data_IF_196423159039
#
_entry.id   IF_196423159039
#
_cell.length_a   1.000
_cell.length_b   1.000
_cell.length_c   1.000
_cell.angle_alpha   90.00
_cell.angle_beta   90.00
_cell.angle_gamma   90.00
#
_symmetry.space_group_name_H-M   'P 1'
#
loop_
_entity.id
_entity.type
_entity.pdbx_description
1 polymer ?
#
# COMPACT_ATOMS: atom_id res chain seq x y z
N UNK A 1 19.45 -7.84 16.69
CA UNK A 1 19.18 -7.33 15.77
C UNK A 1 17.65 -6.59 15.98
N UNK A 2 16.86 -5.88 15.42
CA UNK A 2 15.67 -5.46 16.08
C UNK A 2 15.11 -5.81 14.61
N UNK A 3 13.51 -5.93 14.66
CA UNK A 3 12.76 -6.64 13.75
C UNK A 3 12.30 -5.25 12.64
N UNK A 4 11.67 -5.44 11.36
CA UNK A 4 11.02 -4.45 10.64
C UNK A 4 10.01 -4.27 10.21
N UNK A 5 9.38 -3.50 9.87
CA UNK A 5 7.76 -3.43 8.86
C UNK A 5 8.48 -2.70 7.64
N UNK A 6 8.55 -3.50 6.64
CA UNK A 6 8.62 -3.20 5.33
C UNK A 6 7.47 -2.87 4.76
N UNK A 7 7.20 -1.78 3.82
CA UNK A 7 6.46 -1.63 2.97
C UNK A 7 6.23 -1.52 1.68
N UNK A 8 6.27 -2.16 1.21
CA UNK A 8 6.22 -2.46 -0.20
C UNK A 8 4.97 -1.92 -1.18
N UNK A 9 4.90 -1.14 -2.04
CA UNK A 9 3.77 -0.51 -2.14
C UNK A 9 3.89 0.98 -3.33
N UNK A 10 3.21 1.31 -4.01
CA UNK A 10 2.79 2.46 -4.63
C UNK A 10 3.19 3.73 -3.74
N UNK A 11 1.80 5.01 -4.80
CA UNK A 11 2.27 6.15 -4.07
C UNK A 11 1.18 6.65 -2.86
N UNK A 12 0.17 5.06 -3.05
CA UNK A 12 -0.38 5.44 -1.46
C UNK A 12 0.15 5.05 0.06
N UNK A 13 1.58 4.05 -0.52
CA UNK A 13 2.53 3.35 0.75
C UNK A 13 3.75 4.12 0.36
N UNK A 14 3.79 5.14 -0.82
CA UNK A 14 5.04 5.71 -0.52
C UNK A 14 4.36 6.88 0.68
N UNK A 15 3.36 7.32 0.87
CA UNK A 15 2.45 9.03 1.77
C UNK A 15 2.50 10.02 0.79
N UNK A 16 2.00 9.87 -0.50
CA UNK A 16 1.81 10.92 -1.30
C UNK A 16 1.32 11.84 -0.46
N UNK A 17 1.83 13.45 -0.58
CA UNK A 17 1.25 14.13 0.06
C UNK A 17 1.01 14.58 1.70
N UNK A 18 1.45 13.16 2.35
CA UNK A 18 1.54 13.02 3.66
C UNK A 18 3.07 12.88 4.30
N UNK A 19 3.15 13.33 5.94
CA UNK A 19 4.92 13.48 6.25
C UNK A 19 5.36 11.77 6.03
N UNK A 20 6.35 11.24 6.58
CA UNK A 20 6.52 9.72 6.68
C UNK A 20 6.24 9.74 7.64
N UNK A 21 5.89 10.37 9.36
CA UNK A 21 5.93 9.81 10.50
C UNK A 21 4.25 9.46 10.61
N UNK A 22 3.82 9.96 9.60
CA UNK A 22 1.90 9.95 9.47
C UNK A 22 1.84 8.66 8.07
N UNK A 23 2.60 8.11 7.73
CA UNK A 23 2.80 7.03 7.12
C UNK A 23 1.88 5.70 7.68
N UNK A 24 1.00 5.00 7.02
CA UNK A 24 0.63 3.53 8.26
C UNK A 24 1.41 3.07 8.37
N UNK A 25 2.31 2.84 7.69
CA UNK A 25 3.70 1.74 8.25
C UNK A 25 4.27 2.23 9.21
N UNK A 26 4.68 4.07 9.50
CA UNK A 26 4.82 4.52 10.51
C UNK A 26 3.98 4.44 11.79
N UNK A 27 2.73 4.60 11.43
CA UNK A 27 1.98 4.24 12.42
C UNK A 27 1.43 3.21 12.71
N UNK A 28 1.78 1.77 12.00
CA UNK A 28 1.65 0.74 12.69
C UNK A 28 2.93 0.03 13.73
N UNK A 29 3.65 0.61 13.09
CA UNK A 29 5.31 0.17 13.70
C UNK A 29 5.19 1.16 15.10
N UNK A 30 5.25 2.49 15.07
CA UNK A 30 4.39 2.97 16.94
C UNK A 30 3.66 2.10 17.34
N UNK A 31 2.54 1.96 17.45
CA UNK A 31 1.40 1.62 18.15
C UNK A 31 1.60 0.16 18.30
N UNK A 32 2.50 -1.37 17.24
CA UNK A 32 3.21 -2.32 17.78
C UNK A 32 4.10 -1.87 19.11
N UNK A 33 5.27 -0.80 18.54
CA UNK A 33 6.53 -0.60 19.93
C UNK A 33 5.57 -0.40 20.68
N UNK A 34 4.77 0.35 20.83
CA UNK A 34 4.09 0.84 22.63
C UNK A 34 3.27 -0.34 23.29
N UNK A 35 2.74 -1.57 22.65
CA UNK A 35 2.58 -2.47 22.86
C UNK A 35 3.72 -3.91 23.17
N UNK A 36 4.82 -3.65 23.22
CA UNK A 36 6.13 -4.69 23.29
C UNK A 36 6.60 -4.88 25.07
N UNK A 37 6.68 -5.67 25.09
CA UNK A 37 6.80 -5.95 26.64
C UNK A 37 8.38 -5.89 26.99
N UNK A 38 8.53 -5.05 28.01
CA UNK A 38 10.20 -4.81 28.54
C UNK A 38 10.97 -6.15 27.88
N UNK A 39 12.03 -5.42 27.16
CA UNK A 39 13.09 -6.69 26.57
C UNK A 39 12.47 -6.63 25.34
N UNK A 40 11.83 -7.31 24.32
CA UNK A 40 11.17 -7.17 23.60
C UNK A 40 11.88 -6.03 22.38
N UNK A 41 12.65 -6.67 21.06
CA UNK A 41 13.07 -5.83 20.37
C UNK A 41 12.24 -4.82 19.68
N UNK A 42 12.76 -3.62 19.43
CA UNK A 42 11.65 -2.96 18.98
C UNK A 42 11.67 -3.16 17.05
N UNK A 43 10.67 -2.45 16.68
CA UNK A 43 10.34 -2.58 15.07
C UNK A 43 10.96 -1.46 14.25
N UNK A 44 11.63 -1.31 13.02
CA UNK A 44 11.89 0.15 12.43
C UNK A 44 10.85 -0.32 11.28
N UNK A 45 10.80 1.36 10.83
CA UNK A 45 10.42 1.01 9.43
C UNK A 45 11.27 0.95 8.17
N UNK A 46 10.77 0.45 7.10
CA UNK A 46 11.66 0.21 5.93
C UNK A 46 10.89 0.51 5.04
N UNK A 47 10.33 1.71 4.37
CA UNK A 47 9.68 2.18 3.26
C UNK A 47 10.18 2.03 1.77
N UNK A 48 10.17 0.75 0.99
CA UNK A 48 10.83 0.80 -0.24
C UNK A 48 9.18 0.99 -1.54
N UNK A 49 8.41 1.80 -1.08
CA UNK A 49 7.53 2.08 -2.00
C UNK A 49 7.60 3.03 -3.04
N UNK A 50 7.29 3.21 -3.60
CA UNK A 50 7.63 4.05 -4.75
C UNK A 50 6.17 4.78 -5.44
N UNK A 51 6.01 6.04 -5.94
CA UNK A 51 4.64 6.25 -6.57
C UNK A 51 4.80 5.67 -8.18
N UNK A 52 3.69 4.89 -8.88
CA UNK A 52 3.29 4.49 -10.21
C UNK A 52 4.15 3.33 -10.17
N UNK A 53 4.60 2.25 -8.98
CA UNK A 53 4.82 0.87 -8.94
C UNK A 53 3.65 -0.08 -9.27
N UNK A 54 3.88 -1.23 -9.92
CA UNK A 54 2.69 -1.93 -10.63
C UNK A 54 3.33 -3.17 -9.71
N UNK A 55 2.73 -4.83 -9.93
CA UNK A 55 3.37 -5.64 -9.08
C UNK A 55 4.62 -6.48 -10.37
N UNK A 56 5.34 -6.06 -11.45
CA UNK A 56 5.96 -6.38 -12.31
C UNK A 56 7.28 -5.19 -11.60
N UNK A 57 6.78 -4.11 -11.45
CA UNK A 57 8.31 -3.64 -10.59
C UNK A 57 8.52 -4.16 -9.09
N UNK A 58 7.46 -3.97 -8.36
CA UNK A 58 7.33 -4.72 -6.76
C UNK A 58 8.11 -5.99 -6.97
N UNK A 59 7.42 -6.94 -8.01
CA UNK A 59 8.62 -8.14 -8.02
C UNK A 59 10.42 -8.35 -8.12
N UNK A 60 10.31 -7.01 -9.00
CA UNK A 60 11.66 -7.21 -9.53
C UNK A 60 12.47 -6.24 -7.67
N UNK A 61 11.57 -5.74 -7.40
CA UNK A 61 12.55 -4.41 -5.92
C UNK A 61 12.39 -5.78 -4.64
N UNK A 62 11.45 -6.68 -4.60
CA UNK A 62 11.25 -7.58 -3.56
C UNK A 62 12.57 -8.91 -3.39
N UNK A 63 12.41 -8.95 -4.98
CA UNK A 63 14.24 -10.18 -5.00
C UNK A 63 15.59 -9.29 -4.88
N UNK A 64 15.37 -7.75 -4.71
CA UNK A 64 16.51 -6.82 -3.77
C UNK A 64 16.41 -6.72 -2.63
N UNK A 65 15.32 -7.03 -2.25
CA UNK A 65 15.12 -6.70 -0.34
C UNK A 65 16.16 -7.85 0.50
N UNK A 66 17.09 -8.22 0.56
CA UNK A 66 18.28 -9.53 0.90
C UNK A 66 17.77 -9.22 2.68
N UNK A 67 17.35 -7.84 3.02
CA UNK A 67 17.74 -7.29 4.99
C UNK A 67 16.61 -7.83 5.09
N UNK A 68 15.51 -8.33 4.60
CA UNK A 68 13.69 -9.56 5.16
C UNK A 68 14.78 -10.82 6.25
N UNK A 69 14.17 -9.78 7.26
CA UNK A 69 14.29 -11.54 8.23
C UNK A 69 13.26 -12.39 8.53
N UNK A 70 13.63 -13.41 9.07
CA UNK A 70 12.46 -14.16 10.34
C UNK A 70 11.50 -13.09 11.14
N UNK A 71 10.67 -13.20 11.21
CA UNK A 71 9.80 -12.18 12.38
C UNK A 71 9.44 -10.31 11.70
N UNK A 72 9.97 -10.45 10.74
CA UNK A 72 9.33 -9.22 9.77
C UNK A 72 8.00 -9.37 9.25
N UNK A 73 7.25 -7.80 9.11
CA UNK A 73 6.24 -7.98 8.43
C UNK A 73 6.32 -7.09 7.29
N UNK A 74 6.09 -7.50 6.19
CA UNK A 74 6.27 -7.00 4.90
C UNK A 74 4.58 -6.95 4.23
N UNK A 75 4.38 -5.16 4.11
CA UNK A 75 2.80 -4.69 4.16
C UNK A 75 3.22 -4.58 2.34
N UNK A 76 2.39 -4.98 1.55
CA UNK A 76 2.45 -5.15 0.34
C UNK A 76 1.38 -4.15 -0.50
N UNK A 77 1.29 -3.60 -1.14
CA UNK A 77 -0.01 -2.74 -1.88
C UNK A 77 0.41 -1.89 -2.96
N UNK A 78 -0.18 -3.40 -3.61
CA UNK A 78 0.40 -2.82 -5.31
C UNK A 78 -1.19 -3.49 -6.02
N UNK A 79 -1.44 -2.53 -7.29
CA UNK A 79 -2.20 -3.46 -8.30
C UNK A 79 -3.16 -2.51 -8.98
N UNK A 80 -2.95 -1.18 -8.42
CA UNK A 80 -3.78 0.19 -8.63
C UNK A 80 -2.89 0.76 -10.37
N UNK A 81 -1.46 0.76 -9.95
CA UNK A 81 -1.19 0.85 -11.10
C UNK A 81 -0.71 0.05 -12.27
N UNK A 82 -1.05 -1.24 -11.99
CA UNK A 82 -1.59 -2.62 -12.90
C UNK A 82 -2.52 -2.11 -13.76
N UNK A 83 -3.82 -1.70 -13.39
CA UNK A 83 -4.92 -1.40 -14.69
C UNK A 83 -4.53 -0.11 -15.01
N UNK A 84 -3.89 0.61 -14.65
CA UNK A 84 -3.87 1.45 -15.73
C UNK A 84 -3.27 2.03 -17.05
N UNK A 85 -4.30 2.73 -18.19
CA UNK A 85 -3.88 2.44 -19.20
C UNK A 85 -2.61 2.87 -19.93
N UNK A 86 -2.30 2.18 -20.80
CA UNK A 86 -0.68 2.30 -21.66
C UNK A 86 -0.92 1.73 -22.60
N UNK A 87 -0.08 2.50 -23.67
CA UNK A 87 0.22 1.99 -24.62
C UNK A 87 1.17 0.79 -25.07
N UNK A 88 1.69 0.63 -24.03
CA UNK A 88 2.86 -1.15 -23.88
C UNK A 88 2.43 -1.44 -22.67
N UNK A 89 2.86 -2.56 -22.41
CA UNK A 89 2.97 -3.22 -21.08
C UNK A 89 4.18 -3.23 -20.15
N UNK A 90 4.00 -2.80 -18.86
CA UNK A 90 5.30 -3.04 -18.34
C UNK A 90 6.34 -3.51 -18.73
N UNK A 91 6.50 -5.42 -18.70
CA UNK A 91 6.98 -6.02 -19.51
C UNK A 91 7.85 -5.19 -20.95
N UNK A 92 6.81 -5.38 -21.77
CA UNK A 92 7.19 -4.53 -22.94
C UNK A 92 8.09 -3.46 -22.90
N UNK A 93 7.94 -2.66 -21.89
CA UNK A 93 8.69 -1.23 -21.69
C UNK A 93 10.13 -1.82 -21.31
N UNK A 94 10.03 -2.73 -20.48
CA UNK A 94 11.47 -3.27 -19.71
C UNK A 94 12.07 -3.81 -20.93
N UNK A 95 11.94 -4.61 -21.57
CA UNK A 95 12.69 -5.00 -22.70
C UNK A 95 12.78 -3.80 -23.28
N UNK A 96 12.17 -2.94 -23.90
CA UNK A 96 12.66 -1.56 -25.05
C UNK A 96 13.45 -1.40 -24.13
N UNK A 97 13.42 -0.79 -23.11
CA UNK A 97 14.35 -0.06 -22.09
C UNK A 97 16.07 -0.76 -22.09
N UNK A 98 15.88 -1.96 -22.30
CA UNK A 98 17.48 -2.85 -22.01
C UNK A 98 18.02 -3.11 -23.41
N UNK A 99 17.64 -2.02 -24.29
CA UNK A 99 18.55 -1.77 -25.35
C UNK A 99 19.37 -0.47 -25.26
N UNK A 100 20.83 -0.87 -25.47
CA UNK A 100 21.50 0.41 -25.42
C UNK A 100 21.85 1.79 -24.49
N UNK A 101 20.72 2.06 -23.60
CA UNK A 101 20.48 3.42 -22.53
C UNK A 101 20.62 2.68 -21.46
N UNK A 102 20.44 1.28 -20.78
CA UNK A 102 20.43 1.13 -19.96
C UNK A 102 22.04 1.72 -18.70
N UNK A 103 23.04 1.76 -18.94
CA UNK A 103 24.17 2.30 -18.55
C UNK A 103 23.81 3.59 -18.22
N UNK A 104 24.05 4.19 -18.67
CA UNK A 104 23.57 5.80 -18.69
C UNK A 104 22.61 6.33 -17.45
N UNK A 105 21.30 5.74 -17.66
CA UNK A 105 20.08 5.67 -16.81
C UNK A 105 20.61 4.87 -14.96
N UNK A 106 21.32 4.07 -15.24
CA UNK A 106 21.06 3.41 -13.92
C UNK A 106 22.15 4.47 -13.03
N UNK A 107 23.00 4.95 -14.19
CA UNK A 107 23.82 6.45 -13.31
C UNK A 107 22.60 7.16 -13.03
N UNK A 108 22.38 7.57 -13.56
CA UNK A 108 21.10 8.99 -13.08
C UNK A 108 20.21 8.33 -12.08
N UNK A 109 19.82 7.15 -12.07
CA UNK A 109 18.87 6.39 -11.22
C UNK A 109 19.45 6.79 -9.36
N UNK A 110 20.68 6.95 -9.31
CA UNK A 110 21.45 7.22 -8.23
C UNK A 110 20.75 8.97 -7.70
N UNK A 111 20.80 9.60 -9.09
CA UNK A 111 20.47 10.82 -8.31
C UNK A 111 19.01 11.49 -7.69
N UNK A 112 18.42 11.54 -6.41
CA UNK A 112 17.15 11.90 -5.87
C UNK A 112 16.07 12.20 -6.74
N UNK A 113 17.03 13.64 -7.99
CA UNK A 113 16.14 14.60 -8.43
C UNK A 113 15.76 13.95 -9.63
N UNK A 114 15.77 12.85 -10.14
CA UNK A 114 15.86 11.87 -11.74
C UNK A 114 14.53 11.34 -10.94
N UNK A 115 14.77 10.48 -9.93
CA UNK A 115 13.64 9.81 -9.47
C UNK A 115 12.32 10.58 -8.83
N UNK A 116 12.52 11.92 -8.72
CA UNK A 116 11.20 12.32 -8.60
C UNK A 116 10.90 13.26 -9.58
N UNK A 117 12.00 13.40 -10.60
CA UNK A 117 11.37 14.37 -11.97
C UNK A 117 10.59 12.54 -13.09
N UNK A 118 11.00 11.42 -12.82
CA UNK A 118 10.50 10.27 -13.12
C UNK A 118 8.84 9.73 -12.41
N UNK A 119 9.04 10.34 -11.63
CA UNK A 119 7.70 10.04 -10.46
C UNK A 119 6.76 11.08 -11.06
N UNK A 120 6.93 12.55 -11.39
CA UNK A 120 6.26 13.52 -11.82
C UNK A 120 5.87 13.29 -13.27
N UNK A 121 6.78 12.81 -13.98
CA UNK A 121 6.79 12.58 -15.45
C UNK A 121 6.00 11.25 -15.50
N UNK A 122 6.00 10.30 -14.97
CA UNK A 122 4.87 9.49 -14.79
C UNK A 122 3.60 9.42 -15.10
N UNK A 123 3.94 10.48 -13.55
CA UNK A 123 2.01 11.19 -13.29
C UNK A 123 1.31 11.93 -14.67
N UNK A 124 2.28 12.82 -15.09
CA UNK A 124 2.17 13.81 -16.31
C UNK A 124 1.38 12.84 -18.09
N UNK A 125 2.19 11.93 -17.98
CA UNK A 125 1.61 11.11 -18.99
C UNK A 125 0.06 10.12 -18.48
N UNK A 126 -0.19 10.00 -17.75
CA UNK A 126 -1.18 9.41 -17.53
C UNK A 126 -2.42 10.79 -17.51
N UNK A 127 -2.17 11.88 -17.86
CA UNK A 127 -3.23 12.94 -18.10
C UNK A 127 -2.83 13.09 -19.73
N UNK A 128 -2.35 12.70 -20.83
CA UNK A 128 -1.66 13.48 -22.15
C UNK A 128 -1.73 12.38 -23.77
N UNK A 129 -1.90 11.16 -23.50
CA UNK A 129 -1.89 10.55 -24.49
C UNK A 129 -3.47 9.90 -24.78
N UNK A 130 -4.64 10.95 -25.58
CA UNK A 130 -5.44 10.40 -26.11
C UNK A 130 -5.31 10.45 -27.70
N UNK A 131 -4.70 9.23 -28.29
CA UNK A 131 -4.03 8.43 -28.88
C UNK A 131 -4.76 7.83 -29.40
N UNK A 132 -5.62 6.87 -30.97
CA UNK A 132 -5.85 6.41 -31.49
C UNK A 132 -5.29 4.27 -31.28
N UNK A 133 -4.44 4.55 -30.45
CA UNK A 133 -3.83 3.30 -30.44
C UNK A 133 -4.57 2.36 -29.26
N UNK A 134 -4.94 1.02 -29.54
CA UNK A 134 -5.83 0.02 -28.56
C UNK A 134 -4.81 0.28 -27.26
N UNK A 135 -5.46 0.52 -26.07
CA UNK A 135 -4.64 0.95 -24.75
C UNK A 135 -4.83 -0.52 -24.19
N UNK A 136 -3.73 -1.16 -23.69
CA UNK A 136 -3.58 -2.23 -22.59
C UNK A 136 -3.25 -1.65 -21.53
N UNK A 137 -3.82 -2.69 -20.25
CA UNK A 137 -3.60 -2.16 -18.97
C UNK A 137 -1.64 -2.63 -18.94
N UNK A 138 -1.14 -2.05 -18.15
CA UNK A 138 0.45 -1.99 -17.59
C UNK A 138 0.75 -3.25 -17.43
N UNK A 139 -0.40 -4.17 -16.69
CA UNK A 139 0.07 -5.68 -16.04
C UNK A 139 -1.18 -5.95 -16.39
N UNK A 140 -0.98 -7.47 -17.19
CA UNK A 140 -2.43 -8.04 -17.26
C UNK A 140 -3.17 -8.76 -15.82
N UNK A 141 -4.27 -9.15 -15.66
CA UNK A 141 -4.89 -9.69 -14.42
C UNK A 141 -3.88 -10.98 -14.24
N UNK A 142 -3.71 -11.83 -15.16
CA UNK A 142 -2.80 -13.27 -15.02
C UNK A 142 -1.65 -13.00 -14.79
N UNK A 143 -0.75 -11.71 -15.64
CA UNK A 143 0.51 -11.10 -15.24
C UNK A 143 0.13 -10.98 -13.54
N UNK A 144 -0.63 -10.32 -12.89
CA UNK A 144 -0.59 -9.91 -11.65
C UNK A 144 -0.68 -10.85 -10.61
N UNK A 145 -1.34 -11.62 -10.60
CA UNK A 145 -1.89 -12.82 -9.99
C UNK A 145 -0.36 -13.62 -10.09
N UNK A 146 0.14 -13.80 -10.87
CA UNK A 146 1.77 -14.52 -11.11
C UNK A 146 2.97 -13.92 -10.36
N UNK A 147 2.31 -12.48 -10.64
CA UNK A 147 3.57 -11.89 -9.83
C UNK A 147 3.66 -11.58 -8.23
N UNK A 148 2.34 -11.42 -7.82
CA UNK A 148 1.55 -11.15 -6.45
C UNK A 148 2.36 -12.39 -5.95
N UNK A 149 2.04 -13.79 -6.47
CA UNK A 149 2.10 -14.88 -5.76
C UNK A 149 3.57 -14.79 -5.54
N UNK A 150 4.50 -14.91 -6.59
CA UNK A 150 6.06 -14.15 -6.28
C UNK A 150 6.86 -13.88 -5.48
N UNK A 151 5.70 -12.63 -4.96
CA UNK A 151 6.00 -11.64 -3.82
C UNK A 151 6.32 -12.49 -2.86
N UNK A 152 4.89 -12.61 -2.22
CA UNK A 152 4.45 -13.26 -0.97
C UNK A 152 5.23 -14.53 -1.49
N UNK A 153 6.07 -15.61 -2.01
CA UNK A 153 7.14 -16.91 -1.95
C UNK A 153 7.92 -16.05 -1.70
N UNK A 154 8.46 -15.18 -2.14
CA UNK A 154 9.87 -14.54 -1.99
C UNK A 154 9.96 -13.69 -0.89
N UNK A 155 9.15 -13.26 -0.39
CA UNK A 155 8.81 -12.38 1.07
C UNK A 155 9.28 -13.81 2.42
N UNK A 156 8.53 -14.59 2.05
CA UNK A 156 8.21 -15.92 2.92
C UNK A 156 9.48 -16.95 2.64
N UNK A 157 10.12 -16.79 1.49
CA UNK A 157 11.63 -17.42 1.16
C UNK A 157 12.47 -16.59 2.08
N UNK A 158 12.52 -15.44 2.67
CA UNK A 158 13.35 -14.40 3.73
C UNK A 158 12.93 -14.59 4.85
N UNK A 159 12.00 -15.42 5.11
CA UNK A 159 10.99 -15.62 7.00
C UNK A 159 10.30 -14.28 7.30
N UNK A 160 9.89 -13.37 6.31
CA UNK A 160 8.83 -12.23 6.53
C UNK A 160 7.30 -12.79 6.06
N UNK A 161 6.69 -12.25 7.23
CA UNK A 161 5.31 -12.18 6.86
C UNK A 161 4.74 -11.29 5.83
N UNK A 162 3.98 -11.79 4.70
CA UNK A 162 3.75 -10.67 4.17
C UNK A 162 1.98 -10.53 4.60
N UNK A 163 1.25 -9.01 4.42
CA UNK A 163 0.49 -9.08 4.71
C UNK A 163 0.35 -7.87 3.16
N UNK A 164 -0.95 -8.61 2.53
CA UNK A 164 -2.00 -7.60 1.47
C UNK A 164 -2.67 -6.94 1.98
N UNK A 165 -2.52 -5.13 1.33
CA UNK A 165 -3.19 -4.18 1.60
C UNK A 165 -3.78 -3.56 0.60
N UNK A 166 -5.27 -3.40 0.54
CA UNK A 166 -5.84 -3.07 -0.05
C UNK A 166 -6.49 -1.92 -0.34
N UNK A 167 -6.15 -1.10 -1.22
CA UNK A 167 -6.16 0.59 -0.80
C UNK A 167 -7.45 1.20 -2.14
N UNK A 168 -6.64 0.90 -2.95
CA UNK A 168 -7.61 1.71 -4.04
C UNK A 168 -7.72 0.79 -5.44
N UNK A 169 -7.51 -0.64 -5.32
CA UNK A 169 -7.51 -1.70 -6.71
C UNK A 169 -8.76 -1.46 -7.22
N UNK A 170 -8.73 -1.81 -8.53
CA UNK A 170 -10.32 -1.87 -9.44
C UNK A 170 -10.62 -3.33 -8.60
N UNK A 171 -11.76 -3.51 -9.24
CA UNK A 171 -12.63 -4.51 -8.35
C UNK A 171 -12.10 -5.86 -9.13
N UNK A 172 -11.97 -6.18 -10.40
CA UNK A 172 -11.37 -7.17 -10.94
C UNK A 172 -9.84 -7.79 -10.23
N UNK A 173 -8.98 -6.63 -10.33
CA UNK A 173 -7.26 -6.85 -9.35
C UNK A 173 -7.74 -6.81 -7.86
N UNK A 174 -9.20 -6.64 -7.04
CA UNK A 174 -9.10 -6.46 -5.31
C UNK A 174 -9.40 -8.24 -5.29
N UNK A 175 -10.20 -8.68 -6.34
CA UNK A 175 -11.06 -10.12 -6.56
C UNK A 175 -10.12 -11.04 -6.42
N UNK A 176 -9.08 -11.06 -7.33
CA UNK A 176 -8.08 -11.82 -7.63
C UNK A 176 -7.14 -11.68 -6.90
N UNK A 177 -6.55 -10.25 -6.05
CA UNK A 177 -5.88 -10.01 -4.80
C UNK A 177 -6.30 -11.28 -3.58
N UNK A 178 -7.38 -10.82 -3.44
CA UNK A 178 -8.21 -11.50 -2.23
C UNK A 178 -8.44 -13.25 -2.41
N UNK A 179 -8.72 -14.05 -3.73
CA UNK A 179 -8.57 -15.01 -3.97
C UNK A 179 -7.49 -15.54 -3.52
N UNK A 180 -6.17 -14.85 -4.06
CA UNK A 180 -5.05 -15.49 -3.99
C UNK A 180 -4.28 -15.42 -2.35
N UNK A 181 -4.63 -14.44 -2.04
CA UNK A 181 -4.53 -14.18 -0.12
C UNK A 181 -4.92 -15.16 0.80
N UNK A 182 -6.53 -15.80 0.43
CA UNK A 182 -7.26 -16.74 0.91
C UNK A 182 -6.75 -18.12 0.68
N UNK A 183 -6.11 -18.60 -0.38
CA UNK A 183 -5.59 -19.72 -1.04
C UNK A 183 -3.99 -19.85 -0.17
N UNK A 184 -3.34 -18.83 0.25
CA UNK A 184 -2.16 -18.89 0.17
C UNK A 184 -2.06 -18.37 2.13
N UNK A 185 -3.33 -18.50 2.54
CA UNK A 185 -3.15 -17.95 4.24
C UNK A 185 -2.71 -16.27 4.43
N UNK A 186 -2.05 -15.53 3.66
CA UNK A 186 -1.97 -14.40 3.73
C UNK A 186 -3.14 -13.24 4.14
N UNK A 187 -2.63 -12.66 5.15
CA UNK A 187 -3.84 -11.71 5.39
C UNK A 187 -3.93 -10.58 4.53
N UNK A 188 -5.59 -10.08 4.45
CA UNK A 188 -5.61 -9.65 3.49
C UNK A 188 -6.54 -8.21 3.80
N UNK A 189 -6.29 -7.19 4.07
CA UNK A 189 -6.55 -5.40 4.74
C UNK A 189 -7.25 -5.05 3.51
N UNK A 190 -8.54 -4.90 3.40
CA UNK A 190 -9.59 -4.31 2.94
C UNK A 190 -9.78 -2.89 3.18
N UNK A 191 -9.02 -1.61 3.26
CA UNK A 191 -9.03 -0.52 4.07
C UNK A 191 -10.12 0.05 3.93
N UNK A 192 -10.84 0.28 2.62
CA UNK A 192 -12.16 0.87 2.32
C UNK A 192 -12.95 0.09 2.54
N UNK A 193 -13.13 -1.10 2.94
CA UNK A 193 -14.20 -1.76 3.79
C UNK A 193 -14.17 -1.22 5.26
N UNK A 194 -12.95 -1.54 5.99
CA UNK A 194 -12.93 -1.47 6.96
C UNK A 194 -12.69 -0.31 7.59
N UNK A 195 -12.22 1.05 7.05
CA UNK A 195 -12.58 2.15 7.39
C UNK A 195 -14.25 2.88 7.62
N UNK A 196 -14.87 2.31 6.85
CA UNK A 196 -16.11 2.71 7.23
C UNK A 196 -17.19 3.08 8.24
N UNK A 197 -17.11 1.84 8.81
CA UNK A 197 -17.24 1.84 10.24
C UNK A 197 -17.03 3.41 11.18
N UNK A 198 -15.64 3.88 11.01
CA UNK A 198 -15.21 4.66 11.64
C UNK A 198 -15.44 6.17 11.19
N UNK A 199 -16.28 6.35 9.90
CA UNK A 199 -16.48 7.38 9.44
C UNK A 199 -17.45 8.94 10.42
N UNK A 200 -18.11 7.98 11.15
CA UNK A 200 -19.23 9.05 11.94
C UNK A 200 -18.31 9.09 13.41
N UNK A 201 -17.13 8.79 13.80
CA UNK A 201 -16.18 9.21 14.65
C UNK A 201 -15.19 10.34 13.90
N UNK A 202 -14.84 10.03 12.67
CA UNK A 202 -13.81 10.62 12.21
C UNK A 202 -13.81 12.49 12.71
N UNK A 203 -14.40 13.44 12.43
CA UNK A 203 -14.72 14.77 13.11
C UNK A 203 -14.51 14.83 14.63
N UNK A 204 -14.83 13.85 15.61
CA UNK A 204 -14.53 13.59 17.02
C UNK A 204 -12.92 13.55 16.92
N UNK A 205 -12.98 12.21 16.35
CA UNK A 205 -11.16 11.53 16.28
C UNK A 205 -10.35 12.76 16.10
N UNK A 206 -10.72 13.36 14.92
CA UNK A 206 -9.36 14.14 14.14
C UNK A 206 -9.85 15.37 13.81
N UNK A 207 -10.39 16.19 14.76
CA UNK A 207 -11.31 17.42 14.83
C UNK A 207 -10.44 18.66 13.66
N UNK A 208 -9.31 18.98 14.29
CA UNK A 208 -8.34 19.44 13.73
C UNK A 208 -8.14 19.01 12.20
N UNK A 209 -7.38 17.87 11.98
CA UNK A 209 -6.90 17.54 10.35
C UNK A 209 -8.26 17.67 9.52
N UNK A 210 -9.68 17.03 10.72
CA UNK A 210 -11.00 17.23 9.56
C UNK A 210 -11.95 17.93 9.15
N UNK A 211 -11.48 19.32 10.09
CA UNK A 211 -11.73 20.36 9.33
C UNK A 211 -10.86 20.87 8.54
N UNK A 212 -9.43 20.77 8.46
CA UNK A 212 -8.56 21.29 7.18
C UNK A 212 -8.68 21.07 5.76
N UNK A 213 -9.16 19.57 6.14
CA UNK A 213 -9.97 18.65 4.89
C UNK A 213 -11.09 19.70 4.59
N UNK A 214 -12.41 19.61 4.98
CA UNK A 214 -13.20 20.38 4.93
C UNK A 214 -13.28 21.37 4.70
N UNK A 215 -12.03 22.32 4.94
CA UNK A 215 -12.43 23.83 4.02
C UNK A 215 -11.81 23.44 3.37
N UNK A 216 -10.86 22.53 2.47
CA UNK A 216 -10.07 22.44 1.58
C UNK A 216 -11.08 21.48 -0.03
N UNK A 217 -11.82 20.99 0.68
CA UNK A 217 -12.29 19.94 -0.20
C UNK A 217 -14.23 19.98 -0.42
N UNK A 218 -14.87 20.57 0.56
CA UNK A 218 -16.46 20.89 0.98
C UNK A 218 -17.20 19.75 0.57
N UNK A 219 -17.79 20.64 -0.17
CA UNK A 219 -18.68 20.00 -1.01
C UNK A 219 -18.24 18.74 -1.99
N UNK A 220 -17.24 18.18 -2.01
CA UNK A 220 -16.83 16.53 -2.71
C UNK A 220 -17.15 16.10 -1.24
N UNK A 221 -16.36 16.41 0.14
CA UNK A 221 -16.35 15.31 0.72
C UNK A 221 -18.42 15.04 1.50
N UNK A 222 -18.92 16.22 1.15
CA UNK A 222 -20.19 15.79 1.07
C UNK A 222 -21.09 15.12 0.24
N UNK A 223 -20.24 15.02 -1.13
CA UNK A 223 -20.67 14.07 -2.17
C UNK A 223 -20.22 12.33 -1.83
N UNK A 224 -19.32 12.39 -1.19
CA UNK A 224 -18.55 11.36 -0.95
C UNK A 224 -17.54 11.68 0.38
N UNK A 225 -18.17 10.49 1.47
CA UNK A 225 -17.49 10.43 2.73
C UNK A 225 -16.07 9.79 2.89
N UNK A 226 -15.79 9.21 1.75
CA UNK A 226 -14.27 8.34 1.71
C UNK A 226 -13.47 9.65 1.20
N UNK A 227 -13.48 10.87 0.82
CA UNK A 227 -12.39 11.72 1.26
C UNK A 227 -12.17 12.64 1.98
N UNK A 228 -13.14 11.99 3.83
CA UNK A 228 -12.64 12.25 5.12
C UNK A 228 -11.35 11.38 5.32
N UNK A 229 -11.11 10.40 4.38
CA UNK A 229 -9.80 9.40 4.95
C UNK A 229 -8.84 9.16 3.44
N UNK A 230 -9.49 9.73 1.95
CA UNK A 230 -8.94 9.35 1.04
C UNK A 230 -8.58 11.30 0.46
N UNK A 231 -7.67 11.03 -0.34
CA UNK A 231 -7.75 12.78 -1.05
C UNK A 231 -8.78 12.65 -2.05
N UNK A 232 -9.10 13.88 -2.60
CA UNK A 232 -10.15 13.96 -3.81
C UNK A 232 -10.12 13.34 -5.22
N UNK A 233 -8.44 12.33 -4.88
CA UNK A 233 -8.61 11.43 -5.82
C UNK A 233 -9.02 10.08 -6.25
N UNK A 234 -9.75 9.95 -4.38
CA UNK A 234 -10.42 8.55 -4.42
C UNK A 234 -9.80 7.65 -4.40
N UNK A 235 -7.97 7.55 -4.28
CA UNK A 235 -7.08 6.57 -4.22
C UNK A 235 -6.40 7.26 -3.22
N UNK A 236 -5.49 8.01 -3.10
CA UNK A 236 -4.35 8.15 -1.76
C UNK A 236 -5.13 8.37 -0.97
N UNK A 237 -4.18 7.57 0.35
CA UNK A 237 -4.99 7.73 1.62
C UNK A 237 -4.53 9.56 2.28
N UNK A 238 -5.40 10.05 3.17
CA UNK A 238 -4.59 11.33 3.29
C UNK A 238 -4.41 11.13 5.16
N UNK A 239 -4.22 12.17 6.00
CA UNK A 239 -3.04 12.02 7.21
C UNK A 239 -4.06 11.00 8.01
N UNK A 240 -5.78 11.60 7.96
CA UNK A 240 -6.48 10.74 8.83
C UNK A 240 -6.56 9.06 8.04
N UNK A 241 -6.84 8.63 6.71
CA UNK A 241 -6.58 7.04 6.12
C UNK A 241 -5.83 6.73 6.26
N UNK A 242 -4.09 6.92 6.54
CA UNK A 242 -3.01 6.66 7.21
C UNK A 242 -3.21 6.48 8.46
N UNK A 243 -3.79 6.95 8.89
CA UNK A 243 -3.39 6.83 10.81
C UNK A 243 -4.82 5.67 11.09
N UNK A 244 -5.82 5.68 10.54
CA UNK A 244 -6.79 4.51 10.65
C UNK A 244 -6.07 3.61 10.16
N UNK A 245 -5.86 3.29 8.84
CA UNK A 245 -5.79 2.34 8.16
C UNK A 245 -3.91 1.67 9.30
N UNK A 246 -3.30 2.02 9.76
CA UNK A 246 -2.32 1.68 10.77
C UNK A 246 -2.66 1.38 11.87
N UNK A 247 -4.13 2.20 12.28
CA UNK A 247 -4.67 1.16 13.57
C UNK A 247 -5.53 0.08 13.05
N UNK A 248 -5.92 -0.15 12.05
CA UNK A 248 -6.69 -1.35 11.27
C UNK A 248 -5.63 -2.43 11.25
N UNK A 249 -4.53 -2.43 10.39
CA UNK A 249 -3.54 -3.30 10.41
C UNK A 249 -3.09 -3.90 12.04
N UNK A 250 -2.93 -2.74 12.69
CA UNK A 250 -2.61 -3.79 14.14
C UNK A 250 -3.41 -4.15 14.82
N UNK A 251 -4.75 -4.07 15.12
CA UNK A 251 -6.06 -4.52 14.99
C UNK A 251 -5.96 -5.78 14.39
N UNK A 252 -5.88 -5.68 13.24
CA UNK A 252 -5.84 -7.72 12.21
C UNK A 252 -5.08 -8.30 12.43
N UNK A 253 -3.87 -8.19 12.79
CA UNK A 253 -2.66 -8.68 12.68
C UNK A 253 -1.86 -9.12 13.85
N UNK A 254 -2.13 -8.50 15.33
CA UNK A 254 -1.62 -8.77 16.36
C UNK A 254 -2.43 -8.99 17.94
N UNK A 255 -4.03 -8.16 17.53
CA UNK A 255 -4.62 -8.49 18.27
C UNK A 255 -6.24 -9.58 17.91
N UNK A 256 -5.35 -10.68 18.51
CA UNK A 256 -6.18 -12.23 18.31
C UNK A 256 -7.75 -11.09 18.38
N UNK A 257 -8.55 -12.08 18.03
CA UNK A 257 -9.83 -11.86 17.83
C UNK A 257 -10.25 -12.23 19.69
N UNK A 258 -10.44 -11.50 20.52
CA UNK A 258 -10.83 -11.96 21.55
C UNK A 258 -12.32 -12.75 21.68
N UNK A 259 -11.75 -14.14 22.28
CA UNK A 259 -13.17 -14.62 22.87
C UNK A 259 -14.25 -13.72 23.52
N UNK A 260 -14.91 -13.57 22.62
CA UNK A 260 -16.52 -12.79 23.27
C UNK A 260 -16.62 -13.44 24.36
N UNK A 261 -16.42 -12.53 25.98
CA UNK A 261 -17.08 -12.80 26.84
C UNK A 261 -18.53 -13.36 26.66
N UNK A 262 -18.79 -14.84 26.70
CA UNK A 262 -20.21 -15.34 27.28
C UNK A 262 -20.65 -14.23 27.85
N UNK A 263 -21.93 -14.01 27.95
CA UNK A 263 -22.62 -13.59 28.93
C UNK A 263 -22.90 -14.43 30.41
N UNK A 264 -22.35 -14.47 31.53
CA UNK A 264 -22.60 -15.18 32.16
C UNK A 264 -23.95 -15.71 32.47
N UNK A 265 -24.48 -16.88 32.71
CA UNK A 265 -25.21 -17.60 32.53
C UNK A 265 -25.44 -17.42 34.31
N UNK A 266 -26.51 -16.47 34.60
CA UNK A 266 -27.00 -16.57 35.91
C UNK A 266 -27.82 -17.51 36.09
N UNK A 267 -27.50 -18.39 36.74
CA UNK A 267 -28.34 -19.67 38.09
C UNK A 267 -29.07 -19.05 38.41
N UNK A 268 -30.20 -19.17 38.82
CA UNK A 268 -31.62 -19.00 39.63
C UNK A 268 -31.22 -19.89 40.55
#
# INVERSE_FOLDING_TARGET
PGRSVFVLGDSSSFGWGVNFENTYGFVFKDIINRSLKPGEASYRVVNRSMPGLSTFGGLKAVRQMNDIKPGDWVLVSLGSNDHAPASITDLQRSVYLQSTSEKLRKELEKFLLYKMFRSAWVSFRVSFNHGTKRLVNRVSIDEYNKNLRNIFDTIRGHGGKPVFVNICNFKKYASVALELTNSTGTPFIDFIKQVRPFFNEIPKRFPKIFMRYFDAYGEKMEENELYAVLFPDGCHPNAIGHRLLGEILFESLERKPGKTSEPGRKTG
#
